data_IF_653735921170
#
_entry.id   IF_653735921170
#
_cell.length_a   1.000
_cell.length_b   1.000
_cell.length_c   1.000
_cell.angle_alpha   90.00
_cell.angle_beta   90.00
_cell.angle_gamma   90.00
#
_symmetry.space_group_name_H-M   'P 1'
#
loop_
_entity.id
_entity.type
_entity.pdbx_description
1 polymer ?
#
# COMPACT_ATOMS: atom_id res chain seq x y z
N UNK A 1 -14.77 -26.31 -8.87
CA UNK A 1 -15.31 -25.26 -7.94
C UNK A 1 -15.24 -24.33 -7.70
N UNK A 2 -17.22 -23.66 -7.49
CA UNK A 2 -17.15 -22.36 -7.63
C UNK A 2 -16.40 -21.53 -6.42
N UNK A 3 -15.45 -20.46 -6.43
CA UNK A 3 -14.63 -19.88 -5.51
C UNK A 3 -15.69 -19.78 -4.61
N UNK A 4 -15.44 -19.90 -3.38
CA UNK A 4 -16.12 -19.37 -2.19
C UNK A 4 -16.05 -18.33 -1.63
N UNK A 5 -16.69 -17.37 -0.85
CA UNK A 5 -16.02 -16.32 -0.46
C UNK A 5 -15.30 -16.67 1.26
N UNK A 6 -14.37 -16.19 1.18
CA UNK A 6 -13.31 -17.05 2.82
C UNK A 6 -14.35 -16.18 3.91
N UNK A 7 -14.31 -16.74 4.65
CA UNK A 7 -14.86 -16.74 6.45
C UNK A 7 -13.73 -16.31 7.02
N UNK A 8 -13.79 -15.30 7.49
CA UNK A 8 -13.16 -14.42 8.22
C UNK A 8 -12.73 -15.41 9.73
N UNK A 9 -11.53 -15.82 9.99
CA UNK A 9 -11.69 -16.38 11.24
C UNK A 9 -11.87 -15.43 12.26
N UNK A 10 -12.34 -16.31 13.17
CA UNK A 10 -13.16 -15.17 15.00
C UNK A 10 -12.19 -14.36 14.94
N UNK A 11 -10.78 -14.67 15.58
CA UNK A 11 -9.90 -13.78 16.04
C UNK A 11 -9.57 -12.67 14.81
N UNK A 12 -9.69 -13.11 13.57
CA UNK A 12 -9.48 -11.88 12.77
C UNK A 12 -10.64 -10.33 12.50
N UNK A 13 -12.21 -11.29 12.54
CA UNK A 13 -12.80 -10.44 13.34
C UNK A 13 -12.59 -9.67 14.10
N UNK A 14 -12.56 -10.24 15.29
CA UNK A 14 -12.25 -9.07 16.57
C UNK A 14 -11.33 -8.40 16.11
N UNK A 15 -9.89 -8.53 15.79
CA UNK A 15 -9.05 -7.71 15.32
C UNK A 15 -9.44 -6.55 14.94
N UNK A 16 -10.55 -6.64 13.49
CA UNK A 16 -10.98 -5.81 12.53
C UNK A 16 -11.79 -4.99 13.25
N UNK A 17 -12.87 -5.54 14.24
CA UNK A 17 -13.56 -4.27 14.79
C UNK A 17 -12.76 -3.74 15.55
N UNK A 18 -11.91 -3.95 16.38
CA UNK A 18 -10.72 -3.01 17.30
C UNK A 18 -10.01 -2.21 16.22
N UNK A 19 -9.70 -2.52 15.52
CA UNK A 19 -9.12 -1.84 14.21
C UNK A 19 -10.07 -0.33 13.88
N UNK A 20 -11.62 -0.68 13.62
CA UNK A 20 -12.28 0.24 13.52
C UNK A 20 -12.93 1.16 14.78
N UNK A 21 -12.96 0.45 15.80
CA UNK A 21 -12.83 1.61 17.26
C UNK A 21 -11.44 2.18 17.25
N UNK A 22 -10.72 1.78 17.01
CA UNK A 22 -9.19 2.68 17.17
C UNK A 22 -9.63 3.88 15.80
N UNK A 23 -9.70 3.41 15.02
CA UNK A 23 -10.10 4.80 14.04
C UNK A 23 -10.81 5.93 14.00
N UNK A 24 -12.14 5.21 14.71
CA UNK A 24 -13.03 6.07 15.05
C UNK A 24 -12.61 7.31 16.40
N UNK A 25 -11.50 6.68 16.95
CA UNK A 25 -11.22 7.06 18.39
C UNK A 25 -10.29 7.80 18.19
N UNK A 26 -9.00 7.66 17.28
CA UNK A 26 -7.48 8.12 17.55
C UNK A 26 -7.71 8.85 15.69
N UNK A 27 -8.48 8.67 15.32
CA UNK A 27 -7.73 8.75 13.81
C UNK A 27 -8.50 9.91 13.15
N UNK A 28 -10.17 9.50 13.08
CA UNK A 28 -10.93 10.69 12.22
C UNK A 28 -10.93 12.12 12.83
N UNK A 29 -10.56 11.90 14.59
CA UNK A 29 -10.10 13.22 15.05
C UNK A 29 -8.87 14.25 14.36
N UNK A 30 -7.96 12.87 14.56
CA UNK A 30 -6.84 13.31 13.59
C UNK A 30 -6.94 14.08 11.99
N UNK A 31 -7.57 13.39 11.45
CA UNK A 31 -7.93 13.78 9.68
C UNK A 31 -8.09 15.12 10.34
N UNK A 32 -9.15 15.72 10.80
CA UNK A 32 -9.88 17.13 10.95
C UNK A 32 -8.29 17.76 11.74
N UNK A 33 -7.52 17.87 12.82
CA UNK A 33 -6.63 18.51 12.95
C UNK A 33 -5.69 18.17 11.51
N UNK A 34 -5.33 17.62 11.03
CA UNK A 34 -4.51 17.92 9.56
C UNK A 34 -5.24 18.57 8.38
N UNK A 35 -6.48 18.69 8.34
CA UNK A 35 -7.39 19.68 7.85
C UNK A 35 -7.65 20.88 8.14
N UNK A 36 -6.98 21.47 9.19
CA UNK A 36 -6.80 22.69 9.92
C UNK A 36 -5.82 23.37 9.82
N UNK A 37 -4.74 22.24 10.35
CA UNK A 37 -3.34 22.71 10.03
C UNK A 37 -2.67 22.82 8.60
N UNK A 38 -3.50 21.65 7.44
CA UNK A 38 -3.23 21.45 6.21
C UNK A 38 -1.86 21.11 5.97
N UNK A 39 -1.26 20.30 7.51
CA UNK A 39 -0.25 19.42 7.11
C UNK A 39 -0.42 18.22 8.24
N UNK A 40 0.86 17.46 7.78
CA UNK A 40 0.92 16.53 8.81
C UNK A 40 1.97 16.87 10.10
N UNK A 41 1.83 16.92 10.96
CA UNK A 41 2.92 16.52 11.90
C UNK A 41 3.91 15.66 12.70
N UNK A 42 4.74 15.62 12.37
CA UNK A 42 5.49 13.90 12.93
C UNK A 42 5.21 13.45 14.26
N UNK A 43 5.28 14.34 14.78
CA UNK A 43 4.80 14.20 16.07
C UNK A 43 3.49 13.49 16.74
N UNK A 44 2.51 13.49 15.79
CA UNK A 44 0.70 13.04 15.81
C UNK A 44 1.13 11.53 15.18
N UNK A 45 1.76 11.62 14.17
CA UNK A 45 1.97 10.08 13.45
C UNK A 45 2.74 9.15 14.09
N UNK A 46 3.93 9.82 14.81
CA UNK A 46 4.32 9.19 15.90
C UNK A 46 3.59 8.22 17.37
N UNK A 47 2.97 9.33 17.73
CA UNK A 47 2.05 9.18 19.20
C UNK A 47 0.86 8.43 18.31
N UNK A 48 0.54 8.31 16.92
CA UNK A 48 -0.58 7.55 16.25
C UNK A 48 0.21 6.07 16.73
N UNK A 49 1.24 5.94 16.25
CA UNK A 49 2.13 4.84 15.78
C UNK A 49 2.07 4.28 17.31
N UNK A 50 2.32 4.84 17.79
CA UNK A 50 2.84 4.47 19.67
C UNK A 50 1.00 3.77 19.76
N UNK A 51 0.55 4.57 19.99
CA UNK A 51 -0.83 3.52 20.58
C UNK A 51 -1.88 2.78 19.74
N UNK A 52 -1.32 2.65 18.73
CA UNK A 52 -1.76 1.91 17.76
C UNK A 52 -0.53 0.36 18.06
N UNK A 53 0.40 0.39 18.62
CA UNK A 53 1.22 -0.52 18.80
C UNK A 53 1.10 -1.17 20.18
N UNK A 54 0.64 -0.25 21.42
CA UNK A 54 -0.05 -0.35 22.48
C UNK A 54 -1.64 -1.26 22.33
N UNK A 55 -1.77 -1.26 21.45
CA UNK A 55 -3.29 -1.95 20.86
C UNK A 55 -2.82 -3.35 20.31
N UNK A 56 -1.80 -3.32 19.85
CA UNK A 56 -1.23 -4.92 18.93
C UNK A 56 -1.46 -4.90 17.84
N UNK A 57 -1.40 -4.05 17.22
CA UNK A 57 -1.35 -3.71 16.07
C UNK A 57 -0.61 -3.59 14.89
N UNK A 58 0.51 -3.45 15.21
CA UNK A 58 2.17 -3.13 14.88
C UNK A 58 2.48 -4.79 14.07
N UNK A 59 3.33 -4.98 13.82
CA UNK A 59 3.93 -6.08 13.52
C UNK A 59 3.24 -7.36 13.12
N UNK A 60 2.10 -7.65 13.00
CA UNK A 60 1.17 -8.48 12.87
C UNK A 60 1.73 -9.30 11.62
N UNK A 61 1.97 -9.02 10.70
CA UNK A 61 2.57 -9.89 9.37
C UNK A 61 3.69 -10.70 9.87
N UNK A 62 4.57 -10.47 10.80
CA UNK A 62 5.97 -10.79 11.39
C UNK A 62 5.38 -12.09 11.84
N UNK A 63 6.78 -13.14 11.70
CA UNK A 63 6.51 -14.58 11.68
C UNK A 63 6.79 -14.57 13.21
N UNK A 64 6.44 -15.46 14.52
CA UNK A 64 6.31 -15.78 15.29
C UNK A 64 8.13 -14.89 16.26
N UNK A 65 8.71 -15.78 15.41
CA UNK A 65 9.98 -15.81 15.81
C UNK A 65 11.14 -14.45 15.79
N UNK A 66 10.46 -13.60 15.11
CA UNK A 66 10.65 -11.83 15.00
C UNK A 66 9.32 -11.60 15.59
N UNK A 67 8.90 -12.18 16.18
CA UNK A 67 7.86 -11.40 17.15
C UNK A 67 6.44 -10.98 16.73
N UNK A 68 6.35 -10.96 15.65
CA UNK A 68 4.95 -10.94 15.00
C UNK A 68 3.58 -11.94 15.33
N UNK A 69 2.69 -12.23 14.38
CA UNK A 69 1.77 -13.16 15.14
C UNK A 69 1.55 -13.90 14.06
N UNK A 70 2.39 -13.64 12.76
CA UNK A 70 2.25 -14.75 11.74
C UNK A 70 0.57 -14.45 10.62
N UNK A 71 0.17 -12.91 10.77
CA UNK A 71 -1.40 -13.15 10.19
C UNK A 71 -1.29 -13.93 8.78
N UNK A 72 -2.47 -14.55 8.61
CA UNK A 72 -2.13 -15.20 7.31
C UNK A 72 -2.41 -13.63 6.16
N UNK A 73 -2.31 -14.01 4.74
CA UNK A 73 -2.55 -12.66 3.72
C UNK A 73 -4.26 -12.48 4.13
N UNK A 74 -4.93 -13.41 4.06
CA UNK A 74 -6.42 -13.25 4.45
C UNK A 74 -7.01 -12.15 5.36
N UNK A 75 -6.17 -12.67 6.77
CA UNK A 75 -6.24 -11.64 7.56
C UNK A 75 -5.67 -10.42 7.48
N UNK A 76 -4.23 -10.06 7.09
CA UNK A 76 -3.60 -8.80 6.52
C UNK A 76 -4.77 -8.26 5.70
N UNK A 77 -5.04 -8.52 4.68
CA UNK A 77 -6.25 -7.75 3.52
C UNK A 77 -7.07 -7.40 4.42
N UNK A 78 -7.90 -8.24 5.37
CA UNK A 78 -9.07 -7.33 6.18
C UNK A 78 -8.84 -6.32 7.44
N UNK A 79 -7.60 -6.47 7.61
CA UNK A 79 -7.03 -5.04 8.39
C UNK A 79 -6.60 -3.67 7.78
N UNK A 80 -6.09 -4.60 6.65
CA UNK A 80 -5.78 -2.87 5.42
C UNK A 80 -6.84 -2.76 4.74
N UNK A 81 -8.32 -3.19 4.45
CA UNK A 81 -9.09 -2.78 4.30
C UNK A 81 -9.52 -1.69 5.48
N UNK A 82 -9.58 -2.35 6.24
CA UNK A 82 -10.01 -1.48 7.43
C UNK A 82 -9.52 0.20 7.68
N UNK A 83 -8.31 -0.22 7.60
CA UNK A 83 -7.28 0.80 7.93
C UNK A 83 -7.02 1.38 6.45
N UNK A 84 -7.74 1.32 5.63
CA UNK A 84 -8.01 2.47 4.72
C UNK A 84 -8.99 3.02 4.41
N UNK A 85 -9.83 3.13 5.43
CA UNK A 85 -10.78 4.06 6.32
C UNK A 85 -10.12 5.36 6.40
N UNK A 86 -8.93 5.05 6.56
CA UNK A 86 -8.26 6.30 7.08
C UNK A 86 -7.70 7.53 5.93
N UNK A 87 -7.78 8.78 5.67
CA UNK A 87 -7.19 9.49 5.16
C UNK A 87 -5.88 10.14 5.40
N UNK A 88 -5.41 10.89 4.36
CA UNK A 88 -3.84 11.35 4.44
C UNK A 88 -2.73 10.08 4.67
N UNK A 89 -3.08 8.95 4.40
CA UNK A 89 -2.08 7.81 4.52
C UNK A 89 -2.26 7.37 6.10
N UNK A 90 -2.89 7.52 6.89
CA UNK A 90 -2.50 7.87 8.50
C UNK A 90 -2.96 6.10 8.52
N UNK A 91 -3.74 5.49 7.90
CA UNK A 91 -4.34 4.14 8.17
C UNK A 91 -2.55 3.16 7.82
N UNK A 92 -1.62 3.85 7.40
CA UNK A 92 -0.02 3.18 7.59
C UNK A 92 0.48 3.19 8.76
N UNK A 93 0.09 3.80 9.47
CA UNK A 93 0.27 4.10 11.37
C UNK A 93 -0.80 3.75 12.02
N UNK A 94 -1.74 2.54 11.61
CA UNK A 94 -2.87 2.10 12.12
C UNK A 94 -1.95 0.99 12.35
N UNK A 95 -1.92 -0.04 10.87
CA UNK A 95 -1.94 -1.01 10.88
C UNK A 95 -0.78 -1.27 10.29
N UNK A 96 0.52 -1.26 11.41
CA UNK A 96 2.06 -0.89 11.13
C UNK A 96 2.67 -2.25 10.53
N UNK A 97 3.06 -2.56 9.14
CA UNK A 97 3.62 -3.76 9.07
C UNK A 97 5.15 -3.70 8.67
N UNK A 98 5.81 -5.17 9.53
CA UNK A 98 6.86 -5.57 9.23
C UNK A 98 7.37 -5.55 8.09
N UNK A 99 8.78 -5.60 7.39
CA UNK A 99 9.27 -6.23 6.58
C UNK A 99 9.02 -7.53 6.31
N UNK A 100 8.08 -8.25 5.80
CA UNK A 100 8.48 -9.78 5.77
C UNK A 100 8.90 -10.66 4.96
N UNK A 101 8.70 -9.67 3.76
CA UNK A 101 9.81 -9.79 2.48
C UNK A 101 11.40 -10.01 3.03
N UNK A 102 11.84 -9.08 3.08
CA UNK A 102 12.91 -8.83 3.77
C UNK A 102 13.63 -9.90 4.62
N UNK A 103 12.69 -10.18 5.81
CA UNK A 103 13.19 -11.03 6.85
C UNK A 103 13.49 -12.77 6.48
N UNK A 104 12.61 -12.55 4.81
CA UNK A 104 13.38 -14.75 4.26
C UNK A 104 14.34 -14.32 3.48
N UNK A 105 14.43 -12.90 2.92
CA UNK A 105 15.52 -13.02 1.55
C UNK A 105 16.95 -12.90 2.65
N UNK A 106 16.94 -11.89 3.60
CA UNK A 106 18.04 -11.27 4.41
C UNK A 106 19.01 -12.38 5.18
N UNK A 107 20.19 -12.06 5.35
CA UNK A 107 21.01 -13.15 6.13
C UNK A 107 20.79 -12.76 7.49
N UNK A 108 21.44 -13.43 8.43
CA UNK A 108 21.21 -13.23 9.48
C UNK A 108 21.59 -11.77 10.85
N UNK A 109 23.05 -11.38 10.12
CA UNK A 109 23.45 -10.26 10.38
C UNK A 109 22.90 -9.26 9.64
N UNK A 110 22.22 -9.29 8.42
CA UNK A 110 21.23 -7.75 8.16
C UNK A 110 20.05 -8.32 8.57
N UNK A 111 19.19 -9.17 9.24
CA UNK A 111 17.90 -9.10 10.03
C UNK A 111 18.66 -8.31 11.28
N UNK A 112 19.57 -8.67 12.31
CA UNK A 112 19.79 -8.00 13.10
C UNK A 112 20.32 -6.51 13.22
N UNK A 113 21.19 -6.36 11.94
CA UNK A 113 21.67 -5.10 11.38
C UNK A 113 20.12 -4.02 11.04
N UNK A 114 19.80 -4.77 10.00
CA UNK A 114 18.55 -4.00 9.27
C UNK A 114 17.18 -3.98 9.99
N UNK A 115 17.38 -4.78 9.91
CA UNK A 115 15.45 -5.81 10.08
C UNK A 115 14.79 -5.12 11.51
N UNK A 116 15.47 -5.88 12.36
CA UNK A 116 15.22 -5.60 14.11
C UNK A 116 15.45 -4.85 14.45
N UNK A 117 16.13 -3.30 14.09
CA UNK A 117 15.61 -2.54 14.33
C UNK A 117 14.21 -1.61 13.81
N UNK A 118 13.84 -2.08 12.54
CA UNK A 118 12.46 -1.67 12.35
C UNK A 118 11.62 -2.88 13.20
N UNK A 119 11.37 -3.48 13.49
CA UNK A 119 10.45 -4.94 14.29
C UNK A 119 10.75 -4.04 15.62
N UNK A 120 11.70 -2.99 15.68
CA UNK A 120 11.66 -2.26 17.40
C UNK A 120 11.06 -0.73 17.27
N UNK A 121 10.39 -0.53 15.98
CA UNK A 121 9.74 0.69 15.59
C UNK A 121 11.19 2.15 15.85
N UNK A 122 11.92 1.76 15.37
CA UNK A 122 13.31 2.37 15.76
C UNK A 122 13.49 3.75 14.38
N UNK A 123 13.23 2.54 12.96
CA UNK A 123 13.17 3.20 11.92
C UNK A 123 12.16 2.69 11.03
N UNK A 124 12.09 3.03 9.59
CA UNK A 124 11.29 2.16 8.63
C UNK A 124 12.37 1.71 7.55
N UNK A 125 11.77 0.97 6.58
CA UNK A 125 12.72 0.69 5.28
C UNK A 125 12.12 1.71 4.28
N UNK A 126 13.05 1.69 3.16
CA UNK A 126 12.68 2.51 2.06
C UNK A 126 13.10 1.86 0.69
N UNK A 127 12.03 1.46 -0.05
CA UNK A 127 12.42 1.12 -1.24
C UNK A 127 12.80 1.86 -2.74
N UNK A 128 13.79 1.55 -2.93
CA UNK A 128 14.29 2.64 -4.18
C UNK A 128 14.49 1.78 -5.51
N UNK A 129 13.46 1.69 -5.97
CA UNK A 129 13.29 0.80 -7.53
C UNK A 129 13.39 1.97 -8.40
N UNK A 130 12.38 2.52 -8.50
CA UNK A 130 11.86 3.38 -9.81
C UNK A 130 13.06 4.52 -10.25
N UNK A 131 12.95 4.59 -11.32
CA UNK A 131 13.77 5.55 -11.99
C UNK A 131 13.33 6.20 -13.28
N UNK A 132 14.09 7.43 -13.20
CA UNK A 132 13.40 8.40 -14.63
C UNK A 132 12.83 8.14 -15.92
N UNK A 133 13.84 7.07 -16.32
CA UNK A 133 13.53 5.92 -17.46
C UNK A 133 12.49 4.90 -17.26
N UNK A 134 12.74 4.38 -16.02
CA UNK A 134 12.39 3.14 -15.74
C UNK A 134 10.90 3.06 -14.77
N UNK A 135 9.78 3.14 -15.20
CA UNK A 135 8.53 3.23 -14.27
C UNK A 135 8.16 1.58 -14.06
N UNK A 136 7.24 1.62 -15.29
CA UNK A 136 6.21 0.02 -15.51
C UNK A 136 7.20 -0.95 -16.19
N UNK A 137 8.23 -0.24 -17.13
CA UNK A 137 9.43 -1.20 -17.33
C UNK A 137 10.64 -1.48 -16.56
N UNK A 138 10.52 -2.14 -15.28
CA UNK A 138 11.78 -2.40 -14.47
C UNK A 138 12.81 -3.14 -14.75
N UNK A 139 12.71 -3.37 -16.08
CA UNK A 139 14.10 -4.27 -16.91
C UNK A 139 14.43 -3.23 -17.56
N UNK A 140 14.06 -1.75 -18.03
CA UNK A 140 14.89 -0.87 -17.96
C UNK A 140 15.67 0.01 -17.22
N UNK A 141 15.79 -0.83 -16.04
CA UNK A 141 16.78 0.01 -14.66
C UNK A 141 18.08 0.58 -15.53
N UNK A 142 18.75 1.90 -15.08
CA UNK A 142 20.07 1.97 -15.09
C UNK A 142 20.71 2.08 -14.15
N UNK A 143 20.37 2.08 -12.81
CA UNK A 143 21.18 2.35 -11.47
C UNK A 143 22.36 0.92 -11.80
N UNK A 144 23.21 1.04 -11.73
CA UNK A 144 24.52 0.38 -11.55
C UNK A 144 25.01 0.23 -10.18
N UNK A 145 25.66 -1.21 -9.98
CA UNK A 145 26.65 -2.04 -8.76
C UNK A 145 27.60 -2.32 -9.27
N UNK A 146 28.76 -1.74 -9.14
CA UNK A 146 30.10 -2.33 -9.77
C UNK A 146 30.96 -2.68 -8.62
N UNK A 147 31.92 -3.20 -8.85
CA UNK A 147 32.50 -4.60 -7.67
C UNK A 147 33.52 -3.74 -7.99
N UNK A 148 34.20 -3.63 -6.72
CA UNK A 148 35.50 -2.60 -6.12
C UNK A 148 36.41 -3.20 -4.85
N UNK A 149 37.22 -4.13 -5.35
CA UNK A 149 37.66 -5.02 -4.02
C UNK A 149 36.29 -5.67 -3.32
N UNK A 150 36.61 -5.04 -1.86
CA UNK A 150 35.16 -5.92 -1.00
C UNK A 150 33.94 -5.03 -0.86
N UNK A 151 33.96 -4.01 -1.83
CA UNK A 151 32.86 -3.17 -1.91
C UNK A 151 32.25 -3.24 -3.04
N UNK A 152 30.92 -2.26 -3.16
CA UNK A 152 29.95 -2.07 -4.68
C UNK A 152 30.30 -0.78 -4.76
N UNK A 153 30.08 -0.10 -5.79
CA UNK A 153 29.96 1.32 -6.28
C UNK A 153 28.72 1.68 -6.39
N UNK A 154 28.03 1.85 -6.25
CA UNK A 154 26.57 2.37 -6.92
C UNK A 154 26.53 3.34 -7.35
N UNK A 155 25.93 3.61 -8.19
CA UNK A 155 25.44 5.12 -9.33
C UNK A 155 24.13 4.83 -9.77
N UNK A 156 23.02 5.87 -9.84
CA UNK A 156 21.88 6.28 -10.10
C UNK A 156 20.87 7.21 -9.35
N UNK A 157 19.96 6.99 -9.87
CA UNK A 157 18.94 8.33 -9.46
C UNK A 157 17.63 7.13 -8.89
N UNK A 158 17.09 6.97 -7.96
CA UNK A 158 15.57 6.79 -7.79
C UNK A 158 14.93 7.93 -7.44
N UNK A 159 13.57 7.60 -7.85
CA UNK A 159 12.62 8.06 -8.10
C UNK A 159 11.28 7.91 -6.92
N UNK A 160 10.67 8.32 -6.43
CA UNK A 160 8.95 7.99 -5.25
C UNK A 160 9.50 7.38 -4.65
N UNK A 161 10.95 7.51 -3.82
CA UNK A 161 11.21 6.24 -2.08
C UNK A 161 10.68 6.73 -1.63
N UNK A 162 9.54 6.39 -0.94
CA UNK A 162 8.56 6.36 -0.18
C UNK A 162 8.92 6.09 1.51
N UNK A 163 9.28 7.62 1.92
CA UNK A 163 9.65 7.61 3.53
C UNK A 163 9.13 8.63 4.43
N UNK A 164 8.84 8.85 5.63
CA UNK A 164 8.85 9.68 6.34
C UNK A 164 9.85 10.64 6.50
N UNK A 165 10.83 10.54 6.30
CA UNK A 165 11.97 11.13 6.68
C UNK A 165 12.78 10.29 7.66
N UNK A 166 12.22 9.25 8.03
CA UNK A 166 12.80 8.14 8.96
C UNK A 166 13.15 6.88 8.86
N UNK A 167 13.63 6.91 7.66
CA UNK A 167 14.07 6.00 6.77
C UNK A 167 15.57 5.69 7.47
N UNK A 168 15.87 4.06 8.16
CA UNK A 168 16.70 3.43 8.30
C UNK A 168 17.80 2.95 7.71
N UNK A 169 17.59 2.87 6.56
CA UNK A 169 17.99 1.66 5.22
C UNK A 169 17.07 2.34 4.13
N UNK A 170 17.94 2.36 3.00
CA UNK A 170 17.21 2.31 1.54
C UNK A 170 17.85 1.19 1.13
N UNK A 171 16.83 0.16 -0.04
CA UNK A 171 16.63 -0.83 -0.72
C UNK A 171 16.97 -0.34 -1.74
N UNK A 172 17.73 -0.04 -2.35
CA UNK A 172 18.11 0.03 -3.45
C UNK A 172 18.03 -1.11 -4.65
N UNK A 173 17.43 -1.01 -5.60
CA UNK A 173 17.67 -2.09 -6.72
C UNK A 173 18.47 -1.68 -7.92
N UNK A 174 19.46 -2.28 -8.00
CA UNK A 174 20.49 -1.54 -9.18
C UNK A 174 21.31 -3.32 -10.23
N UNK A 175 21.56 -3.15 -11.19
CA UNK A 175 22.16 -3.60 -12.01
C UNK A 175 23.33 -4.24 -11.60
N UNK A 176 23.81 -5.64 -10.97
CA UNK A 176 25.44 -5.69 -11.06
C UNK A 176 25.54 -6.87 -11.82
N UNK A 177 26.68 -6.79 -12.45
CA UNK A 177 26.72 -8.26 -13.43
C UNK A 177 25.70 -8.69 -14.08
N UNK A 178 24.95 -7.75 -15.34
CA UNK A 178 23.65 -8.02 -15.88
C UNK A 178 22.15 -8.19 -14.96
N UNK A 179 22.31 -8.62 -13.78
CA UNK A 179 21.36 -8.85 -12.69
C UNK A 179 20.85 -7.94 -11.98
N UNK A 180 19.39 -8.09 -11.66
CA UNK A 180 19.08 -6.87 -10.61
C UNK A 180 19.13 -7.25 -9.09
N UNK A 181 19.74 -6.78 -8.60
CA UNK A 181 20.43 -7.05 -6.94
C UNK A 181 20.09 -5.51 -6.25
N UNK A 182 19.48 -6.15 -4.98
CA UNK A 182 19.27 -5.69 -4.05
C UNK A 182 20.56 -5.00 -3.22
N UNK A 183 20.33 -3.99 -2.50
CA UNK A 183 21.44 -4.02 -1.50
C UNK A 183 21.02 -2.79 -0.53
N UNK A 184 21.31 -3.05 0.54
CA UNK A 184 21.25 -2.49 2.26
C UNK A 184 22.02 -0.87 1.69
N UNK A 185 21.44 0.31 2.14
CA UNK A 185 21.89 1.58 2.15
C UNK A 185 21.70 2.16 2.98
N UNK A 186 22.31 2.81 3.99
CA UNK A 186 22.77 3.74 4.99
C UNK A 186 22.17 5.03 4.69
N UNK A 187 21.05 5.83 5.27
CA UNK A 187 21.27 7.06 4.99
C UNK A 187 22.13 7.84 5.12
N UNK A 188 22.82 7.77 5.73
CA UNK A 188 24.12 8.79 5.79
C UNK A 188 25.58 8.57 5.60
N UNK A 189 24.97 7.58 4.51
CA UNK A 189 26.03 6.98 3.36
C UNK A 189 27.16 7.85 2.38
N UNK A 190 27.75 8.08 2.29
CA UNK A 190 28.70 8.98 1.06
C UNK A 190 28.58 8.46 -0.07
N UNK A 191 28.08 9.30 -0.64
CA UNK A 191 27.63 9.60 -2.34
C UNK A 191 25.74 9.14 -2.15
N UNK A 192 25.56 9.18 -1.24
CA UNK A 192 23.63 9.43 -1.37
C UNK A 192 23.37 10.77 -0.87
N UNK A 193 22.46 11.26 -1.28
CA UNK A 193 21.90 12.14 -1.82
C UNK A 193 20.20 12.38 -1.83
N UNK A 194 19.87 13.05 -0.89
CA UNK A 194 18.03 13.16 -1.49
C UNK A 194 17.85 14.33 -1.84
N UNK A 195 18.00 14.37 -3.27
CA UNK A 195 18.06 15.31 -4.39
C UNK A 195 16.65 16.34 -4.44
N UNK A 196 15.80 16.00 -4.55
CA UNK A 196 14.45 16.64 -3.66
C UNK A 196 13.57 15.74 -3.07
N UNK A 197 11.87 16.14 -2.90
CA UNK A 197 10.89 15.89 -1.78
C UNK A 197 9.71 16.78 -2.81
N UNK A 198 9.33 16.29 -4.11
CA UNK A 198 8.20 16.50 -4.75
C UNK A 198 6.90 16.73 -3.84
N UNK A 199 6.21 17.80 -3.76
CA UNK A 199 4.87 17.81 -3.49
C UNK A 199 3.80 16.63 -4.74
N UNK A 200 2.91 16.46 -3.79
CA UNK A 200 1.79 15.13 -4.44
C UNK A 200 0.30 15.90 -4.39
N UNK A 201 -0.73 15.26 -5.49
CA UNK A 201 -1.60 15.55 -5.46
C UNK A 201 -2.83 14.94 -4.45
N UNK A 202 -2.02 13.97 -3.25
CA UNK A 202 -2.70 13.46 -1.93
C UNK A 202 -2.15 14.46 -0.93
N UNK A 203 -0.97 15.04 -1.19
CA UNK A 203 -0.45 16.15 -0.12
C UNK A 203 -2.04 16.84 0.80
N UNK A 204 -1.79 16.27 1.85
CA UNK A 204 -0.27 16.50 2.84
C UNK A 204 -0.83 14.97 2.88
N UNK A 205 -0.03 13.78 2.91
CA UNK A 205 0.18 12.42 3.19
C UNK A 205 1.19 12.23 4.29
N UNK A 206 0.97 10.88 4.78
CA UNK A 206 2.06 10.35 5.77
C UNK A 206 3.14 10.56 5.63
N UNK A 207 3.21 9.61 4.33
CA UNK A 207 4.88 9.31 3.63
C UNK A 207 5.16 10.69 2.45
N UNK A 208 6.44 10.99 2.61
CA UNK A 208 6.71 11.59 1.45
C UNK A 208 7.49 10.73 0.24
N UNK A 209 7.82 11.37 -0.72
CA UNK A 209 8.10 10.13 -1.63
C UNK A 209 9.33 11.13 -2.59
N UNK A 210 10.67 10.84 -1.63
CA UNK A 210 11.89 11.96 -1.74
C UNK A 210 12.45 11.31 -3.11
N UNK A 211 13.20 12.18 -4.34
CA UNK A 211 13.75 11.48 -5.60
C UNK A 211 15.46 11.42 -4.68
N UNK A 212 16.24 10.10 -4.84
CA UNK A 212 17.50 10.13 -4.34
C UNK A 212 18.50 9.78 -5.32
N UNK A 213 19.76 10.01 -5.01
CA UNK A 213 20.82 9.95 -6.07
C UNK A 213 22.05 9.34 -5.21
N UNK A 214 22.77 8.07 -6.35
CA UNK A 214 23.73 8.01 -5.74
C UNK A 214 25.18 8.25 -6.88
N UNK A 215 25.73 8.87 -5.95
CA UNK A 215 27.16 9.37 -7.16
C UNK A 215 28.53 8.19 -6.29
N UNK A 216 29.07 7.48 -6.85
CA UNK A 216 30.06 6.58 -6.37
C UNK A 216 29.64 6.04 -4.79
N UNK A 217 28.39 6.08 -4.62
CA UNK A 217 27.93 5.45 -3.03
C UNK A 217 28.65 4.22 -2.85
N UNK A 218 29.51 4.09 -1.99
CA UNK A 218 30.06 2.40 -1.41
C UNK A 218 29.83 2.28 -0.78
N UNK A 219 29.08 0.68 -0.38
CA UNK A 219 28.50 -0.05 0.10
C UNK A 219 29.01 -1.36 0.28
N UNK A 220 29.54 -1.75 1.51
CA UNK A 220 30.09 -2.75 1.32
C UNK A 220 29.34 -4.60 1.26
N UNK A 221 29.94 -5.71 1.16
CA UNK A 221 29.62 -6.88 0.14
C UNK A 221 28.48 -7.15 1.14
N UNK A 222 28.82 -7.00 2.65
CA UNK A 222 27.93 -7.64 3.89
C UNK A 222 26.35 -6.93 3.41
N UNK A 223 26.38 -5.73 2.65
CA UNK A 223 24.67 -4.71 2.48
C UNK A 223 24.00 -5.31 1.21
N UNK A 224 24.87 -6.46 0.96
CA UNK A 224 24.44 -7.17 -0.68
C UNK A 224 23.27 -8.16 -0.01
N UNK A 225 21.78 -8.27 -0.73
CA UNK A 225 21.23 -9.19 0.10
C UNK A 225 21.40 -10.49 -1.27
N UNK A 226 21.97 -11.58 -0.69
CA UNK A 226 21.80 -12.79 -1.20
C UNK A 226 20.98 -13.09 -2.54
N UNK A 227 21.36 -14.00 -3.15
CA UNK A 227 20.43 -14.71 -4.29
C UNK A 227 18.93 -14.45 -4.07
N UNK A 228 18.55 -14.22 -4.83
CA UNK A 228 16.92 -14.09 -4.60
C UNK A 228 16.27 -12.51 -4.09
N UNK A 229 17.16 -11.54 -4.26
CA UNK A 229 16.60 -9.95 -3.99
C UNK A 229 16.14 -9.82 -4.84
N UNK A 230 15.89 -10.21 -6.64
CA UNK A 230 14.86 -9.91 -7.49
C UNK A 230 13.54 -10.39 -7.29
N UNK A 231 13.76 -11.74 -6.58
CA UNK A 231 12.50 -12.39 -6.35
C UNK A 231 12.05 -11.89 -4.92
N UNK A 232 12.47 -11.54 -3.91
CA UNK A 232 11.95 -10.86 -3.21
C UNK A 232 11.55 -9.47 -3.35
N UNK A 233 11.63 -8.44 -4.56
CA UNK A 233 11.01 -7.53 -4.73
C UNK A 233 10.02 -7.80 -5.52
N UNK A 234 9.80 -8.82 -6.22
CA UNK A 234 8.85 -9.16 -7.37
C UNK A 234 7.85 -10.06 -6.09
N UNK A 235 8.23 -10.20 -4.88
CA UNK A 235 7.26 -10.75 -3.74
C UNK A 235 6.67 -9.63 -3.11
N UNK A 236 7.30 -8.74 -2.73
CA UNK A 236 6.91 -7.00 -2.28
C UNK A 236 5.83 -6.45 -2.86
N UNK A 237 6.32 -6.37 -4.38
CA UNK A 237 5.31 -6.00 -5.66
C UNK A 237 3.87 -6.82 -5.43
N UNK A 238 3.95 -7.74 -5.13
CA UNK A 238 2.80 -8.72 -5.09
C UNK A 238 1.89 -8.34 -3.79
N UNK A 239 2.37 -8.06 -2.74
CA UNK A 239 2.28 -7.98 -1.34
C UNK A 239 1.44 -6.48 -1.67
N UNK A 240 2.21 -5.58 -1.81
CA UNK A 240 1.42 -4.08 -2.20
C UNK A 240 0.46 -3.98 -2.91
N UNK A 241 0.48 -4.35 -3.84
CA UNK A 241 -0.74 -4.50 -4.98
C UNK A 241 -2.07 -5.32 -3.91
N UNK A 242 -1.95 -6.21 -3.65
CA UNK A 242 -3.08 -6.90 -2.89
C UNK A 242 -3.66 -5.81 -1.87
N UNK A 243 -2.35 -5.16 -1.08
CA UNK A 243 -3.02 -3.91 -0.12
C UNK A 243 -3.52 -2.83 -0.51
N UNK A 244 -3.01 -2.43 -1.64
CA UNK A 244 -3.73 -1.63 -2.02
C UNK A 244 -5.35 -1.96 -2.74
N UNK A 245 -5.13 -3.06 -3.26
CA UNK A 245 -6.61 -3.26 -3.55
C UNK A 245 -7.57 -3.65 -1.97
N UNK A 246 -7.10 -3.72 -1.02
CA UNK A 246 -7.95 -3.83 0.00
C UNK A 246 -7.85 -2.43 0.80
N UNK A 247 -7.28 -1.23 0.27
CA UNK A 247 -7.39 -0.15 1.10
C UNK A 247 -8.22 0.84 0.22
N UNK A 248 -8.31 0.36 -0.91
CA UNK A 248 -8.97 1.15 -1.72
C UNK A 248 -10.57 0.50 -1.80
N UNK A 249 -10.80 -0.66 -1.67
CA UNK A 249 -12.18 -1.06 -0.73
C UNK A 249 -12.79 -0.50 0.55
N UNK A 250 -11.70 0.06 1.62
CA UNK A 250 -11.52 1.04 3.24
C UNK A 250 -12.55 2.06 2.25
N UNK A 251 -11.40 2.98 1.66
CA UNK A 251 -11.92 4.19 1.36
C UNK A 251 -12.89 4.68 0.58
N UNK A 252 -13.55 3.29 -0.42
CA UNK A 252 -14.29 3.16 -0.90
C UNK A 252 -15.74 3.27 -0.18
N UNK A 253 -15.86 2.44 0.66
CA UNK A 253 -16.81 2.06 1.79
C UNK A 253 -16.86 3.37 2.68
N UNK A 254 -16.08 3.82 3.04
CA UNK A 254 -16.16 5.08 3.70
C UNK A 254 -16.70 6.21 3.13
N UNK A 255 -16.75 5.69 1.65
CA UNK A 255 -16.57 7.44 1.03
C UNK A 255 -18.34 6.85 0.81
N UNK A 256 -18.68 5.77 0.55
CA UNK A 256 -20.45 5.24 0.16
C UNK A 256 -21.00 5.74 1.04
N UNK A 257 -20.76 5.06 3.03
CA UNK A 257 -21.13 5.89 3.81
C UNK A 257 -21.40 6.91 3.92
N UNK A 258 -20.40 8.04 3.96
CA UNK A 258 -20.71 9.71 4.00
C UNK A 258 -21.88 9.92 2.89
N UNK A 259 -21.75 9.68 1.73
CA UNK A 259 -22.42 9.86 0.72
C UNK A 259 -24.21 9.63 1.27
N UNK A 260 -23.98 8.02 1.59
CA UNK A 260 -25.78 7.71 1.90
C UNK A 260 -25.91 8.60 2.94
N UNK A 261 -25.28 8.65 4.36
CA UNK A 261 -25.52 9.46 5.32
C UNK A 261 -26.43 10.85 4.76
N UNK A 262 -25.28 11.40 4.33
CA UNK A 262 -25.77 13.24 3.63
C UNK A 262 -26.83 13.10 2.68
N UNK A 263 -27.32 11.71 2.14
CA UNK A 263 -28.64 12.01 1.21
C UNK A 263 -29.37 11.18 1.74
N UNK A 264 -29.37 10.73 2.98
CA UNK A 264 -30.83 10.63 4.06
C UNK A 264 -30.71 11.74 4.89
N UNK A 265 -30.65 12.45 4.86
CA UNK A 265 -30.03 13.85 5.53
C UNK A 265 -30.90 14.94 4.73
N UNK A 266 -29.85 15.23 3.59
CA UNK A 266 -29.95 16.33 2.82
C UNK A 266 -31.71 16.28 2.07
N UNK A 267 -31.85 17.89 2.10
CA UNK A 267 -33.30 17.37 1.49
C UNK A 267 -33.26 19.15 0.36
N UNK A 268 -34.11 18.31 -1.11
CA UNK A 268 -34.03 19.41 -2.11
C UNK A 268 -35.01 19.07 -3.05
N UNK A 269 -35.79 20.13 -3.21
CA UNK A 269 -37.20 19.67 -4.02
C UNK A 269 -38.28 19.20 -3.42
N UNK A 270 -38.37 19.19 -2.07
CA UNK A 270 -39.67 18.94 -1.44
C UNK A 270 -39.31 17.51 -0.97
N UNK A 271 -38.13 16.88 -0.80
CA UNK A 271 -37.65 15.78 -0.60
C UNK A 271 -36.12 15.33 -0.34
N UNK A 272 -36.24 14.08 0.67
CA UNK A 272 -34.64 14.03 0.84
C UNK A 272 -33.63 13.61 -0.72
N UNK A 273 -33.01 13.84 -0.89
CA UNK A 273 -32.04 13.69 -2.29
C UNK A 273 -32.01 11.89 -2.07
N UNK A 274 -31.77 11.44 -1.55
CA UNK A 274 -31.68 9.63 -1.93
C UNK A 274 -32.86 9.30 -1.77
N UNK A 275 -34.01 9.88 -2.31
CA UNK A 275 -35.44 9.69 -2.88
C UNK A 275 -35.54 9.78 -4.52
N UNK A 276 -34.48 10.89 -4.78
CA UNK A 276 -34.19 10.94 -6.42
C UNK A 276 -33.67 9.89 -6.86
N UNK A 277 -33.77 9.04 -8.28
CA UNK A 277 -33.75 8.13 -8.70
C UNK A 277 -31.61 8.60 -9.33
N UNK A 278 -31.83 9.96 -9.90
CA UNK A 278 -30.55 10.42 -9.92
C UNK A 278 -29.41 10.32 -9.37
N UNK A 279 -29.57 10.03 -7.81
CA UNK A 279 -28.96 10.24 -6.36
C UNK A 279 -28.59 8.40 -5.84
N UNK A 280 -30.04 7.77 -6.21
CA UNK A 280 -30.02 6.44 -5.28
C UNK A 280 -29.63 5.65 -6.03
N UNK A 281 -29.34 5.81 -7.90
CA UNK A 281 -28.92 4.99 -8.60
C UNK A 281 -27.03 5.31 -8.27
N UNK A 282 -26.86 6.51 -7.95
CA UNK A 282 -25.03 6.47 -7.95
C UNK A 282 -25.07 5.30 -6.61
N UNK A 283 -25.79 5.50 -5.69
CA UNK A 283 -25.43 4.88 -4.79
C UNK A 283 -25.64 3.20 -4.62
N UNK A 284 -26.56 2.88 -5.60
CA UNK A 284 -26.29 1.55 -6.14
C UNK A 284 -25.18 1.17 -6.72
N UNK A 285 -25.15 1.73 -7.41
CA UNK A 285 -23.98 1.18 -8.72
C UNK A 285 -22.56 0.98 -7.75
N UNK A 286 -22.31 2.09 -6.62
CA UNK A 286 -20.97 2.22 -5.48
C UNK A 286 -20.78 1.09 -5.02
N UNK A 287 -22.46 0.61 -4.23
CA UNK A 287 -22.78 -0.39 -3.31
C UNK A 287 -21.75 -1.40 -4.12
N UNK A 288 -22.69 -1.89 -5.48
CA UNK A 288 -22.57 -3.50 -6.31
C UNK A 288 -21.08 -3.65 -6.72
N UNK A 289 -20.20 -2.62 -7.22
CA UNK A 289 -18.77 -1.99 -7.51
C UNK A 289 -17.89 -2.42 -6.11
N UNK A 290 -18.44 -2.03 -5.09
CA UNK A 290 -17.79 -2.15 -3.86
C UNK A 290 -17.61 -3.82 -2.97
N UNK A 291 -19.40 -3.98 -3.59
CA UNK A 291 -19.03 -5.44 -3.15
C UNK A 291 -18.05 -6.33 -4.42
N UNK A 292 -18.20 -6.26 -5.60
CA UNK A 292 -17.11 -6.55 -6.47
C UNK A 292 -15.71 -6.41 -6.10
N UNK A 293 -15.56 -5.43 -5.93
CA UNK A 293 -13.86 -5.20 -5.32
C UNK A 293 -13.80 -6.14 -4.82
N UNK A 294 -14.24 -5.96 -3.68
CA UNK A 294 -13.68 -6.88 -1.81
C UNK A 294 -14.21 -8.11 -2.46
N UNK A 295 -15.24 -9.03 -3.25
CA UNK A 295 -15.00 -10.17 -3.44
C UNK A 295 -13.73 -10.75 -4.21
N UNK A 296 -13.30 -9.90 -5.19
CA UNK A 296 -12.03 -9.83 -5.99
C UNK A 296 -10.97 -10.04 -4.68
N UNK A 297 -10.71 -8.79 -4.21
CA UNK A 297 -9.82 -8.82 -3.37
C UNK A 297 -9.75 -10.00 -1.69
N UNK A 298 -10.66 -10.69 -1.82
CA UNK A 298 -10.19 -11.39 -0.50
C UNK A 298 -10.41 -12.83 -1.19
N UNK A 299 -10.92 -13.10 -2.42
CA UNK A 299 -10.31 -13.88 -3.06
C UNK A 299 -9.00 -13.95 -3.75
N UNK A 300 -8.18 -13.25 -3.82
CA UNK A 300 -6.83 -13.33 -4.51
C UNK A 300 -6.01 -13.44 -2.92
N UNK A 301 -6.71 -12.55 -1.76
CA UNK A 301 -5.98 -13.38 -0.53
C UNK A 301 -5.74 -14.38 -0.47
N UNK A 302 -7.16 -14.97 -0.29
CA UNK A 302 -7.11 -16.73 -0.11
C UNK A 302 -6.30 -17.49 -0.93
N UNK A 303 -6.49 -17.06 -2.18
CA UNK A 303 -5.45 -18.08 -2.99
C UNK A 303 -3.95 -17.53 -3.00
N UNK A 304 -3.82 -16.32 -2.04
CA UNK A 304 -2.05 -16.14 -1.85
C UNK A 304 -1.63 -16.97 -0.49
N UNK A 305 -2.43 -17.48 0.47
CA UNK A 305 -2.64 -18.23 1.16
C UNK A 305 -2.12 -20.01 0.71
N UNK A 306 -2.89 -19.86 -0.18
CA UNK A 306 -3.66 -21.41 -0.72
C UNK A 306 -3.19 -22.16 -2.27
N UNK A 307 -2.93 -21.22 -2.66
CA UNK A 307 -2.66 -21.69 -4.18
C UNK A 307 -1.03 -21.74 -4.35
N UNK A 308 -0.59 -23.18 -4.99
CA UNK A 308 0.74 -23.44 -5.08
C UNK A 308 1.36 -22.70 -5.98
N UNK A 309 0.60 -22.17 -6.81
CA UNK A 309 0.73 -21.56 -8.72
C UNK A 309 1.27 -20.07 -8.15
N UNK A 310 2.42 -20.04 -8.06
CA UNK A 310 2.52 -18.28 -7.65
C UNK A 310 2.09 -17.40 -9.14
N UNK A 311 1.75 -18.11 -10.60
CA UNK A 311 1.70 -17.54 -11.22
C UNK A 311 0.51 -17.08 -10.79
N UNK A 312 -0.82 -18.14 -10.92
CA UNK A 312 -2.03 -18.23 -10.81
C UNK A 312 -1.81 -16.88 -9.68
N UNK A 313 -1.78 -17.16 -8.21
CA UNK A 313 -1.61 -16.02 -7.53
C UNK A 313 -1.40 -14.37 -8.21
N UNK A 314 -0.31 -14.09 -8.75
CA UNK A 314 0.02 -12.58 -9.34
C UNK A 314 -1.28 -12.17 -10.24
N UNK A 315 -1.70 -13.43 -10.89
CA UNK A 315 -2.78 -13.25 -11.96
C UNK A 315 -4.39 -12.73 -11.34
N UNK A 316 -4.01 -13.27 -10.15
CA UNK A 316 -5.55 -12.31 -9.36
C UNK A 316 -5.67 -11.91 -8.69
N UNK A 317 -4.06 -11.37 -7.50
CA UNK A 317 -4.03 -10.01 -6.98
C UNK A 317 -3.67 -9.14 -8.17
N UNK A 318 -2.99 -9.28 -9.34
CA UNK A 318 -3.23 -8.69 -10.31
C UNK A 318 -4.59 -8.03 -10.95
N UNK A 319 -6.13 -9.11 -11.00
CA UNK A 319 -7.30 -8.34 -11.10
C UNK A 319 -8.00 -7.94 -10.45
N UNK A 320 -7.24 -8.07 -8.75
CA UNK A 320 -7.88 -7.40 -7.73
C UNK A 320 -7.31 -5.97 -7.68
N UNK A 321 -6.13 -6.00 -8.18
CA UNK A 321 -5.52 -4.49 -7.78
C UNK A 321 -6.70 -3.50 -9.04
N UNK A 322 -5.94 -4.24 -9.93
CA UNK A 322 -7.47 -3.86 -11.07
C UNK A 322 -8.49 -2.87 -10.87
N UNK A 323 -8.90 -3.92 -10.24
CA UNK A 323 -11.06 -3.68 -10.21
C UNK A 323 -11.01 -2.48 -9.07
N UNK A 324 -10.66 -3.39 -8.07
CA UNK A 324 -10.51 -2.15 -6.75
C UNK A 324 -10.17 -0.63 -6.85
N UNK A 325 -8.63 -0.59 -7.62
CA UNK A 325 -8.19 0.66 -7.42
C UNK A 325 -9.35 1.48 -8.39
N UNK A 326 -9.82 1.21 -9.74
CA UNK A 326 -10.81 1.53 -10.61
C UNK A 326 -11.73 2.13 -9.91
N UNK A 327 -12.50 1.16 -9.34
CA UNK A 327 -13.97 1.03 -8.59
C UNK A 327 -13.69 1.93 -7.77
N UNK A 328 -12.75 2.17 -6.91
CA UNK A 328 -12.63 2.92 -5.58
C UNK A 328 -12.36 4.45 -6.54
N UNK A 329 -11.79 4.74 -7.31
CA UNK A 329 -12.20 5.90 -8.03
C UNK A 329 -13.29 6.27 -8.51
N UNK A 330 -14.47 5.65 -9.14
CA UNK A 330 -15.62 5.83 -9.54
C UNK A 330 -16.96 6.33 -8.13
N UNK A 331 -16.45 5.11 -7.29
CA UNK A 331 -16.88 5.53 -6.12
C UNK A 331 -16.91 6.62 -5.36
N UNK A 332 -15.42 6.91 -5.29
CA UNK A 332 -15.27 8.59 -4.51
C UNK A 332 -15.29 9.52 -5.63
N UNK A 333 -15.76 9.78 -6.68
CA UNK A 333 -16.73 10.24 -7.63
C UNK A 333 -17.86 11.16 -7.32
N UNK A 334 -18.53 9.45 -7.04
CA UNK A 334 -20.19 9.98 -6.72
C UNK A 334 -20.30 10.05 -5.76
N UNK A 335 -19.27 9.81 -4.87
CA UNK A 335 -19.88 10.30 -3.23
C UNK A 335 -19.47 11.31 -3.08
N UNK A 336 -18.66 12.30 -3.40
CA UNK A 336 -18.22 13.80 -3.82
C UNK A 336 -19.57 14.14 -4.64
N UNK A 337 -19.73 13.71 -5.76
CA UNK A 337 -20.92 14.28 -6.23
C UNK A 337 -22.32 14.60 -5.54
N UNK A 338 -22.36 13.63 -4.50
CA UNK A 338 -23.71 13.26 -4.63
C UNK A 338 -23.90 14.57 -2.74
N UNK A 339 -22.71 14.88 -2.06
CA UNK A 339 -22.18 15.58 -1.29
C UNK A 339 -21.82 17.04 -1.88
N UNK A 340 -21.96 17.05 -3.08
CA UNK A 340 -21.98 18.10 -3.50
C UNK A 340 -20.84 18.84 -3.38
N UNK A 341 -21.39 20.75 -2.75
CA UNK A 341 -20.01 21.24 -2.53
C UNK A 341 -19.61 21.04 -1.06
N UNK A 342 -20.16 20.52 -0.12
CA UNK A 342 -20.04 20.16 1.14
C UNK A 342 -18.50 18.98 0.71
N UNK A 343 -18.52 17.73 -0.48
CA UNK A 343 -17.64 17.07 -0.51
C UNK A 343 -16.72 17.65 -1.54
N UNK A 344 -17.14 18.40 -1.80
CA UNK A 344 -15.58 19.52 -2.43
C UNK A 344 -14.93 20.05 -1.38
N UNK A 345 -14.85 20.66 -0.21
CA UNK A 345 -14.29 21.25 0.93
C UNK A 345 -13.46 20.22 1.65
N UNK A 346 -12.49 20.63 1.93
CA UNK A 346 -10.94 19.84 2.04
C UNK A 346 -11.06 19.31 3.29
N UNK A 347 -11.39 20.15 4.03
CA UNK A 347 -12.15 19.20 5.79
C UNK A 347 -12.93 18.17 5.45
N UNK A 348 -13.55 17.93 4.15
CA UNK A 348 -14.47 16.39 3.99
C UNK A 348 -13.42 15.62 3.59
N UNK A 349 -13.81 14.22 4.19
CA UNK A 349 -12.98 13.25 3.76
C UNK A 349 -13.02 12.34 2.41
N UNK A 350 -14.00 12.61 1.69
CA UNK A 350 -14.67 12.07 0.75
C UNK A 350 -13.48 12.92 -0.49
N UNK A 351 -13.49 14.63 -0.21
CA UNK A 351 -12.55 15.49 -0.81
C UNK A 351 -10.95 14.67 -0.60
N UNK A 352 -10.68 14.05 0.36
CA UNK A 352 -8.98 13.74 0.47
C UNK A 352 -9.14 12.62 -0.16
N UNK A 353 -9.84 11.52 -0.26
CA UNK A 353 -10.00 10.78 -0.53
C UNK A 353 -10.30 10.68 -2.28
N UNK A 354 -10.81 11.21 -2.83
CA UNK A 354 -10.70 11.76 -4.41
C UNK A 354 -8.81 11.97 -5.02
N UNK A 355 -8.66 12.71 -3.78
CA UNK A 355 -7.29 12.78 -4.45
C UNK A 355 -6.08 11.48 -4.11
N UNK A 356 -6.20 10.87 -3.19
CA UNK A 356 -5.70 10.44 -2.81
C UNK A 356 -5.72 8.68 -3.76
N UNK A 357 -6.75 8.49 -3.92
CA UNK A 357 -7.32 7.06 -4.75
C UNK A 357 -6.70 7.24 -5.88
N UNK A 358 -6.25 8.60 -6.55
CA UNK A 358 -6.16 8.66 -7.75
C UNK A 358 -4.85 8.04 -8.06
N UNK A 359 -3.71 7.65 -7.11
CA UNK A 359 -2.47 7.31 -7.34
C UNK A 359 -2.83 6.01 -7.30
N UNK A 360 -3.61 5.05 -6.71
CA UNK A 360 -3.86 3.71 -6.81
C UNK A 360 -4.10 2.96 -7.86
N UNK A 361 -4.17 3.82 -9.30
CA UNK A 361 -4.18 3.41 -10.33
C UNK A 361 -2.45 3.79 -11.21
N UNK A 362 -1.39 3.91 -10.31
CA UNK A 362 -0.20 3.72 -10.86
C UNK A 362 0.55 3.34 -10.32
N UNK A 363 0.76 3.78 -8.79
CA UNK A 363 1.84 2.82 -8.26
C UNK A 363 1.73 1.10 -8.01
N UNK A 364 3.09 0.68 -7.88
CA UNK A 364 2.77 -1.14 -7.88
C UNK A 364 2.69 -1.36 -9.40
N UNK A 365 3.12 -0.42 -10.17
CA UNK A 365 2.53 -1.43 -11.07
C UNK A 365 0.92 -0.30 -11.89
N UNK A 366 0.85 0.43 -13.31
CA UNK A 366 -0.35 1.06 -13.43
C UNK A 366 -1.34 0.04 -13.68
N UNK A 367 -2.86 0.68 -14.13
CA UNK A 367 -3.61 -0.27 -14.78
C UNK A 367 -3.55 -0.91 -15.77
N UNK A 368 -2.54 -0.78 -16.69
CA UNK A 368 -2.01 -1.02 -18.06
C UNK A 368 -1.13 -2.64 -17.68
N UNK A 369 -0.35 -2.35 -16.37
CA UNK A 369 0.56 -3.33 -16.24
C UNK A 369 -0.34 -4.39 -15.93
N UNK A 370 -1.30 -4.21 -14.82
CA UNK A 370 -2.21 -5.00 -14.50
C UNK A 370 -3.00 -5.84 -15.49
N UNK A 371 -3.49 -5.02 -16.53
CA UNK A 371 -3.97 -5.59 -17.57
C UNK A 371 -3.17 -6.51 -18.49
N UNK A 372 -2.16 -6.47 -18.53
CA UNK A 372 -0.83 -7.18 -19.19
C UNK A 372 -0.56 -7.91 -18.44
N UNK A 373 -0.70 -8.14 -17.38
CA UNK A 373 -0.05 -9.57 -16.20
C UNK A 373 -1.42 -10.53 -16.59
N UNK A 374 -2.81 -9.82 -16.39
CA UNK A 374 -4.11 -11.01 -16.34
C UNK A 374 -4.21 -11.43 -18.16
N UNK A 375 -3.47 -10.89 -19.01
CA UNK A 375 -3.78 -10.91 -20.14
C UNK A 375 -2.63 -12.43 -20.73
N UNK A 376 -1.72 -11.98 -20.31
CA UNK A 376 -0.42 -12.92 -20.50
C UNK A 376 -0.69 -14.03 -19.62
N UNK A 377 -1.67 -14.43 -18.33
CA UNK A 377 -2.16 -15.37 -17.78
C UNK A 377 -2.74 -16.13 -18.60
N UNK A 378 -3.88 -15.26 -18.95
CA UNK A 378 -5.31 -15.67 -19.57
C UNK A 378 -4.94 -17.03 -20.88
N UNK A 379 -3.95 -15.90 -21.50
CA UNK A 379 -3.43 -16.61 -22.65
C UNK A 379 -2.66 -17.93 -22.78
N UNK A 380 -1.59 -17.90 -21.20
CA UNK A 380 -0.88 -19.28 -21.11
C UNK A 380 -1.86 -20.46 -20.68
N UNK A 381 -2.53 -19.95 -19.51
CA UNK A 381 -3.18 -20.42 -18.74
C UNK A 381 -4.62 -21.14 -18.87
N UNK A 382 -4.99 -20.13 -19.54
CA UNK A 382 -6.56 -20.63 -20.15
C UNK A 382 -7.82 -20.33 -18.97
N UNK A 383 -8.90 -19.87 -19.28
CA UNK A 383 -9.64 -19.29 -18.32
C UNK A 383 -9.92 -19.85 -16.87
N UNK A 384 -9.69 -21.16 -16.64
CA UNK A 384 -10.11 -22.58 -15.29
C UNK A 384 -8.65 -21.82 -14.41
N UNK A 385 -7.95 -22.08 -14.47
CA UNK A 385 -6.50 -21.45 -13.94
C UNK A 385 -7.14 -20.53 -13.12
N UNK A 386 -7.70 -19.07 -13.19
CA UNK A 386 -8.24 -18.09 -12.80
C UNK A 386 -9.77 -17.98 -11.92
N UNK A 387 -10.35 -19.33 -12.59
CA UNK A 387 -11.83 -19.11 -11.77
C UNK A 387 -11.94 -20.19 -10.69
N UNK A 388 -10.96 -21.05 -10.05
CA UNK A 388 -10.91 -22.20 -9.31
C UNK A 388 -10.72 -21.46 -7.16
#
# INVERSE_FOLDING_TARGET
MIPTVPELPADVRELKERVFTFLEREVYPLEQRVAEAGRIDQEWAQELRRKSWAEGFGMLNMPEEAGGKGLSMLGQVALEEESGKATNGLGFAVVDRGPAELWDIATPEQRERFVRPVLEGKYREAWAVTEPGAGSDVSALEATAVRDGDDWVLNGEKWFVTSEGDAGFYLVLAVADGEQVLFFVEPDREGLEIARTPGFLHDPYLDHHPEIVLRDCRVPEANRVPEGGGEGAREWFLVERLFIAARCCGAAQRSLELAREYALDREAFGAKIAEHQGVSFQLADSLTELLAARLLTYHAASAFDSEPDRKVVHGKVAMAKLYASEAAGRIVDRALQVLGGRGYMLENPVARFYREVRVDRIWEGTSEIQRLIVSRGLLKRGVEAYLR
#
